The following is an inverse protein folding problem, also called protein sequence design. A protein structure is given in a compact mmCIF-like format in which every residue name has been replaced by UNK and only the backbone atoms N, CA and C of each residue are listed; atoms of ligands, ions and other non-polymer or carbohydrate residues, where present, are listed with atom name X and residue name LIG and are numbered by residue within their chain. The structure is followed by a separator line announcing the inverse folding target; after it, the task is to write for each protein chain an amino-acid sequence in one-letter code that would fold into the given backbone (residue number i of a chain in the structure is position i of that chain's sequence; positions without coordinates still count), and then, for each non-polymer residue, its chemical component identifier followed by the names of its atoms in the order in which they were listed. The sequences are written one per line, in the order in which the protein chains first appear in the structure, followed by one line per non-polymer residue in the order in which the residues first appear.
data_IF_641227610096
#
_entry.id   IF_641227610096
#
_cell.length_a   1.000
_cell.length_b   1.000
_cell.length_c   1.000
_cell.angle_alpha   90.00
_cell.angle_beta   90.00
_cell.angle_gamma   90.00
#
_symmetry.space_group_name_H-M   'P 1'
#
loop_
_entity.id
_entity.type
_entity.pdbx_description
1 polymer ?
#
# COMPACT_ATOMS: atom_id res chain seq x y z
N UNK A 1 18.12 -51.93 21.80
CA UNK A 1 19.18 -51.80 21.94
C UNK A 1 19.49 -52.56 20.08
N UNK A 2 19.72 -51.06 19.36
CA UNK A 2 20.89 -52.03 17.94
C UNK A 2 21.22 -50.21 17.53
N UNK A 3 22.14 -50.82 17.31
CA UNK A 3 22.51 -49.23 16.32
C UNK A 3 23.39 -49.55 15.19
N UNK A 4 23.97 -48.25 14.61
CA UNK A 4 24.33 -47.97 12.88
C UNK A 4 23.67 -48.62 12.04
N UNK A 5 23.81 -47.70 10.73
CA UNK A 5 25.03 -47.03 10.43
C UNK A 5 24.28 -45.55 9.78
N UNK A 6 24.95 -44.62 9.69
CA UNK A 6 24.84 -43.04 9.05
C UNK A 6 25.34 -44.00 7.36
N UNK A 7 24.70 -43.31 6.46
CA UNK A 7 25.46 -43.22 5.35
C UNK A 7 24.97 -41.56 5.20
N UNK A 8 25.92 -40.80 4.84
CA UNK A 8 25.79 -39.37 4.29
C UNK A 8 25.85 -39.34 3.17
N UNK A 9 25.22 -38.50 2.44
CA UNK A 9 25.50 -38.61 1.10
C UNK A 9 25.63 -36.90 0.86
N UNK A 10 26.24 -35.98 1.63
CA UNK A 10 26.33 -34.60 0.54
C UNK A 10 26.20 -34.36 -0.85
N UNK A 11 24.92 -33.98 -0.99
CA UNK A 11 24.99 -33.36 -2.90
C UNK A 11 24.91 -31.71 -2.40
N UNK A 12 26.28 -30.84 -2.23
CA UNK A 12 26.30 -29.55 -2.44
C UNK A 12 25.39 -29.55 -4.28
N UNK A 13 24.81 -28.77 -4.58
CA UNK A 13 24.83 -28.13 -5.65
C UNK A 13 24.11 -26.74 -5.59
N UNK A 14 24.93 -25.82 -5.39
CA UNK A 14 24.71 -24.12 -5.88
C UNK A 14 23.94 -24.39 -6.92
N UNK A 15 22.65 -23.98 -6.72
CA UNK A 15 22.10 -23.99 -8.02
C UNK A 15 21.32 -23.04 -7.66
N UNK A 16 21.53 -21.59 -8.44
CA UNK A 16 20.37 -20.72 -8.50
C UNK A 16 19.22 -21.15 -8.30
N UNK A 17 18.07 -21.06 -7.23
CA UNK A 17 16.72 -21.00 -7.15
C UNK A 17 16.49 -19.83 -7.94
N UNK A 18 16.37 -20.61 -9.79
CA UNK A 18 15.36 -19.50 -10.28
C UNK A 18 13.92 -19.81 -9.93
N UNK A 19 13.67 -18.41 -9.57
CA UNK A 19 12.44 -18.04 -9.12
C UNK A 19 11.65 -18.34 -10.02
N UNK A 20 10.88 -19.29 -10.19
CA UNK A 20 10.01 -19.32 -11.33
C UNK A 20 8.83 -18.37 -11.04
N UNK A 21 8.24 -17.55 -12.24
CA UNK A 21 7.91 -16.96 -12.17
C UNK A 21 5.88 -17.15 -11.95
N UNK A 22 5.09 -17.37 -10.98
CA UNK A 22 4.15 -17.81 -10.52
C UNK A 22 3.00 -17.34 -11.83
N UNK A 23 2.67 -18.28 -12.81
CA UNK A 23 1.60 -17.69 -13.80
C UNK A 23 0.53 -18.36 -13.51
N UNK A 24 0.20 -18.57 -12.63
CA UNK A 24 -1.04 -19.15 -11.95
C UNK A 24 -2.29 -18.31 -11.76
N UNK A 25 -3.48 -18.64 -12.08
CA UNK A 25 -4.66 -17.20 -11.73
C UNK A 25 -4.20 -16.40 -10.28
N UNK A 26 -4.20 -16.99 -9.39
CA UNK A 26 -3.66 -16.40 -7.98
C UNK A 26 -2.53 -14.95 -8.38
N UNK A 27 -1.63 -15.04 -9.16
CA UNK A 27 -0.94 -14.11 -9.67
C UNK A 27 -1.39 -12.94 -10.48
N UNK A 28 -2.49 -13.27 -11.38
CA UNK A 28 -3.64 -12.44 -12.05
C UNK A 28 -4.12 -11.81 -11.26
N UNK A 29 -4.95 -12.21 -10.37
CA UNK A 29 -6.03 -11.95 -9.18
C UNK A 29 -4.93 -10.59 -8.28
N UNK A 30 -3.88 -10.96 -7.52
CA UNK A 30 -3.14 -10.57 -6.98
C UNK A 30 -2.69 -8.65 -7.64
N UNK A 31 -2.09 -9.28 -9.02
CA UNK A 31 -1.93 -7.80 -9.72
C UNK A 31 -3.62 -7.21 -10.29
N UNK A 32 -4.58 -7.40 -10.45
CA UNK A 32 -5.57 -6.71 -10.15
C UNK A 32 -6.08 -5.70 -8.95
N UNK A 33 -5.85 -6.80 -7.82
CA UNK A 33 -5.52 -5.94 -6.29
C UNK A 33 -4.59 -5.35 -6.07
N UNK A 34 -3.34 -4.92 -6.87
CA UNK A 34 -1.91 -4.14 -6.74
C UNK A 34 -2.75 -3.06 -7.50
N UNK A 35 -2.80 -2.94 -9.03
CA UNK A 35 -3.35 -1.90 -9.84
C UNK A 35 -4.53 -1.21 -9.35
N UNK A 36 -5.78 -1.83 -8.54
CA UNK A 36 -6.34 -1.08 -8.06
C UNK A 36 -6.23 -0.35 -6.90
N UNK A 37 -5.21 -0.97 -5.78
CA UNK A 37 -4.92 0.02 -4.80
C UNK A 37 -3.27 1.14 -5.42
N UNK A 38 -3.05 0.68 -6.67
CA UNK A 38 -2.17 2.05 -7.61
C UNK A 38 -2.89 3.15 -7.85
N UNK A 39 -3.89 2.53 -8.32
CA UNK A 39 -5.30 3.82 -8.43
C UNK A 39 -5.51 4.59 -7.82
N UNK A 40 -6.06 3.90 -6.71
CA UNK A 40 -6.88 4.51 -5.56
C UNK A 40 -6.07 5.38 -4.79
N UNK A 41 -4.84 5.04 -4.51
CA UNK A 41 -3.78 5.45 -3.86
C UNK A 41 -3.45 6.90 -4.71
N UNK A 42 -3.60 6.96 -6.34
CA UNK A 42 -2.74 7.86 -7.25
C UNK A 42 -1.83 7.79 -7.53
N UNK A 43 -0.80 6.24 -7.49
CA UNK A 43 0.18 5.92 -8.09
C UNK A 43 0.09 5.48 -9.54
N UNK A 44 -0.88 5.44 -9.71
CA UNK A 44 -1.56 4.91 -11.08
C UNK A 44 -2.59 6.14 -11.77
N UNK A 45 -2.34 6.56 -13.01
CA UNK A 45 -3.95 6.51 -13.33
C UNK A 45 -4.42 5.95 -14.29
N UNK A 46 -4.04 4.71 -14.33
CA UNK A 46 -4.47 3.48 -15.47
C UNK A 46 -5.96 3.19 -14.97
N UNK A 47 -6.89 2.70 -15.35
CA UNK A 47 -8.24 1.47 -15.01
C UNK A 47 -7.95 0.40 -14.83
N UNK A 48 -7.79 -0.41 -13.79
CA UNK A 48 -7.71 -1.42 -13.56
C UNK A 48 -8.37 -2.36 -14.38
N UNK A 49 -8.03 -3.36 -15.65
CA UNK A 49 -8.68 -4.50 -15.74
C UNK A 49 -10.09 -5.27 -15.15
N UNK A 50 -11.50 -4.52 -15.95
CA UNK A 50 -12.26 -5.31 -15.64
C UNK A 50 -13.21 -4.45 -14.61
N UNK A 51 -12.66 -2.98 -14.24
CA UNK A 51 -13.52 -1.77 -13.91
C UNK A 51 -13.77 -0.71 -14.49
N UNK A 52 -15.03 -0.13 -14.29
CA UNK A 52 -15.48 0.70 -14.75
C UNK A 52 -14.94 1.97 -14.21
N UNK A 53 -14.68 2.97 -15.13
CA UNK A 53 -13.91 4.71 -14.83
C UNK A 53 -14.62 5.25 -13.89
N UNK A 54 -15.95 5.33 -13.99
CA UNK A 54 -16.84 6.57 -13.40
C UNK A 54 -16.26 5.94 -12.10
N UNK A 55 -16.63 4.64 -11.92
CA UNK A 55 -16.86 4.21 -10.66
C UNK A 55 -15.48 4.17 -9.96
N UNK A 56 -14.04 4.01 -10.41
CA UNK A 56 -12.93 4.24 -9.88
C UNK A 56 -12.59 5.53 -9.60
N UNK A 57 -12.78 5.94 -10.17
CA UNK A 57 -12.95 7.65 -9.90
C UNK A 57 -13.40 8.25 -9.17
N UNK A 58 -14.79 7.90 -8.67
CA UNK A 58 -15.58 7.76 -7.70
C UNK A 58 -14.81 7.21 -6.45
N UNK A 59 -14.68 6.31 -6.60
CA UNK A 59 -14.17 5.59 -5.52
C UNK A 59 -12.56 6.33 -4.72
N UNK A 60 -11.89 6.77 -5.36
CA UNK A 60 -10.52 7.46 -5.39
C UNK A 60 -10.40 8.60 -4.47
N UNK A 61 -11.84 9.35 -5.45
CA UNK A 61 -12.64 10.78 -4.59
C UNK A 61 -12.92 9.95 -2.98
N UNK A 62 -13.69 9.21 -3.16
CA UNK A 62 -13.92 8.69 -1.34
C UNK A 62 -13.31 8.40 -0.57
N UNK A 63 -11.98 7.86 -1.16
CA UNK A 63 -10.73 7.68 0.09
C UNK A 63 -10.61 9.11 0.60
N UNK A 64 -10.13 9.53 -0.43
CA UNK A 64 -9.60 11.05 -0.38
C UNK A 64 -10.40 12.06 0.43
N UNK A 65 -11.40 12.18 0.26
CA UNK A 65 -12.54 12.50 1.55
C UNK A 65 -12.46 12.05 2.55
N UNK A 66 -12.27 10.84 2.95
CA UNK A 66 -12.83 10.12 4.13
C UNK A 66 -11.19 10.06 4.76
N UNK A 67 -10.12 10.08 4.49
CA UNK A 67 -9.01 11.34 5.02
C UNK A 67 -8.77 12.17 5.26
N UNK A 68 -9.29 12.75 4.45
CA UNK A 68 -9.22 14.59 4.89
C UNK A 68 -10.21 14.86 5.78
N UNK A 69 -11.43 14.51 5.83
CA UNK A 69 -12.48 14.38 6.86
C UNK A 69 -12.11 13.85 8.47
N UNK A 70 -11.18 12.68 8.15
CA UNK A 70 -10.35 12.10 9.51
C UNK A 70 -9.30 13.29 10.22
N UNK A 71 -8.37 13.38 9.04
CA UNK A 71 -7.03 13.79 9.22
C UNK A 71 -7.64 15.72 9.90
N UNK A 72 -8.46 16.38 9.35
CA UNK A 72 -8.88 17.52 9.76
C UNK A 72 -9.40 17.88 11.06
N UNK A 73 -10.28 16.21 11.44
CA UNK A 73 -10.78 16.58 12.71
C UNK A 73 -9.63 16.22 13.88
N UNK A 74 -8.65 15.67 13.90
CA UNK A 74 -7.62 15.84 14.56
C UNK A 74 -6.37 17.05 14.21
N UNK A 75 -6.08 17.54 13.01
CA UNK A 75 -4.80 18.39 12.87
C UNK A 75 -5.25 19.48 12.11
N UNK A 76 -6.47 19.95 12.34
CA UNK A 76 -6.78 21.52 11.98
C UNK A 76 -5.72 22.41 11.96
N UNK A 77 -5.20 22.62 13.32
CA UNK A 77 -3.86 23.79 13.36
C UNK A 77 -3.09 23.44 12.58
N UNK A 78 -2.79 21.96 12.14
CA UNK A 78 -1.53 21.91 10.94
C UNK A 78 -2.29 22.37 9.61
N UNK A 79 -3.54 22.01 9.19
CA UNK A 79 -4.25 22.75 8.39
C UNK A 79 -4.52 24.42 7.68
N UNK A 80 -4.74 24.97 9.28
CA UNK A 80 -4.85 26.34 9.40
C UNK A 80 -3.35 26.89 9.36
N UNK A 81 -2.28 26.60 9.69
CA UNK A 81 -0.82 26.99 9.29
C UNK A 81 -0.77 26.81 7.89
N UNK A 82 -0.91 25.40 7.20
CA UNK A 82 -0.32 25.33 5.62
C UNK A 82 -1.09 26.01 4.55
N UNK A 83 -2.00 26.29 4.97
CA UNK A 83 -3.19 26.80 4.02
C UNK A 83 -3.88 25.32 3.27
N UNK A 84 -4.78 25.98 2.71
CA UNK A 84 -5.89 24.75 2.01
C UNK A 84 -5.08 24.05 0.89
N UNK A 85 -3.79 24.50 -0.22
CA UNK A 85 -3.59 24.21 -1.17
C UNK A 85 -2.16 23.47 -0.50
N UNK A 86 -1.75 24.00 0.48
CA UNK A 86 -0.65 22.65 0.93
C UNK A 86 -0.43 21.97 1.71
N UNK A 87 -2.24 21.80 2.20
CA UNK A 87 -2.87 20.85 3.14
C UNK A 87 -3.19 19.58 2.02
N UNK A 88 -3.73 19.94 0.96
CA UNK A 88 -4.24 18.90 0.29
C UNK A 88 -3.25 18.45 -0.81
N UNK A 89 -1.88 18.81 -0.88
CA UNK A 89 -1.07 18.66 -1.62
C UNK A 89 -0.30 17.40 -0.40
N UNK A 90 0.01 17.58 0.66
CA UNK A 90 0.38 17.01 1.57
C UNK A 90 -0.18 15.63 1.99
N UNK A 91 -2.03 15.75 2.31
CA UNK A 91 -3.08 14.72 2.11
C UNK A 91 -2.51 13.54 0.66
N UNK A 92 -2.51 14.41 -0.74
CA UNK A 92 -2.54 13.15 -1.99
C UNK A 92 -1.00 12.83 -1.64
N UNK A 93 0.06 13.16 -0.84
CA UNK A 93 1.44 12.85 -0.80
C UNK A 93 1.22 11.69 0.32
N UNK A 94 0.26 11.29 0.89
CA UNK A 94 0.45 11.06 2.58
C UNK A 94 0.12 9.70 1.73
N UNK A 95 -1.58 9.74 1.03
CA UNK A 95 -2.62 8.95 0.54
C UNK A 95 -1.44 8.02 -0.46
N UNK A 96 -0.13 8.53 -1.76
CA UNK A 96 0.51 8.19 -2.35
C UNK A 96 1.51 6.93 -1.97
N UNK A 97 1.73 7.34 -0.58
CA UNK A 97 2.89 7.49 0.36
C UNK A 97 2.14 6.10 1.48
N UNK A 98 0.85 5.77 1.44
CA UNK A 98 0.43 4.79 2.51
C UNK A 98 0.84 3.47 1.96
N UNK A 99 1.29 2.69 3.44
CA UNK A 99 1.03 1.39 3.26
C UNK A 99 0.20 1.01 4.16
N UNK A 100 -1.07 1.56 4.64
CA UNK A 100 -2.06 1.27 5.02
C UNK A 100 -2.77 0.54 4.67
N UNK A 101 -2.55 -0.56 5.22
CA UNK A 101 -3.88 -2.03 4.95
C UNK A 101 -4.71 -2.38 6.16
N UNK A 102 -4.76 -1.47 6.55
CA UNK A 102 -5.79 -1.64 8.22
C UNK A 102 -7.35 -1.02 7.79
N UNK A 103 -8.09 -1.55 8.31
CA UNK A 103 -9.75 -1.33 7.50
C UNK A 103 -10.12 -0.15 8.74
N UNK A 104 -9.53 0.19 9.79
CA UNK A 104 -9.66 0.57 10.73
C UNK A 104 -9.23 2.23 10.73
N UNK A 105 -9.78 3.25 10.63
CA UNK A 105 -9.33 4.53 10.46
C UNK A 105 -8.56 4.79 11.69
N UNK A 106 -9.17 4.35 13.08
CA UNK A 106 -8.28 4.56 14.12
C UNK A 106 -6.31 4.57 13.98
N UNK A 107 -6.11 3.65 13.21
CA UNK A 107 -4.72 3.51 13.25
C UNK A 107 -4.11 4.87 12.09
N UNK A 108 -5.18 5.24 11.33
CA UNK A 108 -4.74 6.47 10.22
C UNK A 108 -4.35 7.81 10.56
N UNK A 109 -4.44 7.79 11.97
CA UNK A 109 -3.56 9.26 12.87
C UNK A 109 -2.33 9.30 12.89
N UNK A 110 -1.94 7.74 13.41
CA UNK A 110 -0.42 7.27 13.50
C UNK A 110 0.31 7.29 12.23
N UNK A 111 -0.07 6.52 11.56
CA UNK A 111 0.13 6.87 10.07
C UNK A 111 0.72 7.97 9.79
N UNK A 112 -0.43 8.97 9.99
CA UNK A 112 0.04 10.02 9.52
C UNK A 112 1.08 11.26 9.83
N UNK A 113 1.25 10.64 11.25
CA UNK A 113 2.48 11.46 12.40
C UNK A 113 3.31 10.70 12.04
N UNK A 114 3.82 9.47 11.79
CA UNK A 114 4.76 8.52 11.34
C UNK A 114 5.31 9.31 9.54
N UNK A 115 4.45 9.83 9.04
CA UNK A 115 4.48 10.05 7.93
C UNK A 115 5.08 11.35 7.74
N UNK A 116 4.85 12.57 8.63
CA UNK A 116 5.19 13.78 9.23
C UNK A 116 6.64 13.40 9.69
N UNK A 117 6.64 12.70 10.28
CA UNK A 117 7.99 12.79 11.08
C UNK A 117 9.14 12.22 10.08
N UNK A 118 8.63 11.47 9.07
CA UNK A 118 9.82 11.16 7.51
C UNK A 118 9.93 12.59 6.63
N UNK A 119 8.92 13.12 6.86
CA UNK A 119 9.03 14.69 6.09
C UNK A 119 10.34 15.21 6.55
N UNK A 120 10.30 15.44 7.59
CA UNK A 120 10.81 16.78 8.53
C UNK A 120 12.76 16.20 8.87
N UNK A 121 12.77 14.68 8.03
CA UNK A 121 14.53 14.73 8.28
C UNK A 121 15.13 15.36 6.61
#
# INVERSE_FOLDING_TARGET
MYRLSNAETERSTDAAVAVVPETGPESAAESTSREFYDFVRGRSNEIPAGHNENGMRLYRHLVYIGVEQMLDGYFSGVRETLGEESWQALLKEFIRGSQWESNFYGDLTDEFIHFLETQSR
#
